data_IF_641186333097
#
_entry.id   IF_641186333097
#
_cell.length_a   1.000
_cell.length_b   1.000
_cell.length_c   1.000
_cell.angle_alpha   90.00
_cell.angle_beta   90.00
_cell.angle_gamma   90.00
#
_symmetry.space_group_name_H-M   'P 1'
#
loop_
_entity.id
_entity.type
_entity.pdbx_description
1 polymer ?
#
# COMPACT_ATOMS: atom_id res chain seq x y z
N UNK A 1 -22.72 -7.06 -11.48
CA UNK A 1 -22.10 -5.82 -12.05
C UNK A 1 -20.56 -6.04 -12.51
N UNK A 2 -20.56 -4.62 -13.75
CA UNK A 2 -19.21 -4.94 -14.20
C UNK A 2 -18.20 -4.77 -13.83
N UNK A 3 -17.27 -5.44 -14.40
CA UNK A 3 -15.89 -5.69 -13.96
C UNK A 3 -14.88 -4.48 -14.46
N UNK A 4 -14.69 -3.00 -13.00
CA UNK A 4 -13.81 -2.36 -13.55
C UNK A 4 -12.33 -2.62 -13.48
N UNK A 5 -11.58 -2.05 -14.39
CA UNK A 5 -10.12 -2.30 -14.42
C UNK A 5 -9.95 -1.75 -13.34
N UNK A 6 -8.63 -1.63 -12.29
CA UNK A 6 -8.03 -0.90 -11.27
C UNK A 6 -7.67 0.04 -11.67
N UNK A 7 -7.82 1.07 -10.86
CA UNK A 7 -7.40 2.67 -11.45
C UNK A 7 -6.39 3.01 -10.40
N UNK A 8 -5.55 3.79 -10.74
CA UNK A 8 -4.05 4.05 -10.61
C UNK A 8 -4.18 5.56 -10.69
N UNK A 9 -3.97 5.89 -9.05
CA UNK A 9 -3.72 7.42 -8.46
C UNK A 9 -2.19 7.74 -8.31
N UNK A 10 -1.20 8.28 -9.16
CA UNK A 10 0.08 8.96 -9.50
C UNK A 10 0.07 10.02 -8.86
N UNK A 11 1.33 10.13 -7.87
CA UNK A 11 1.66 11.94 -8.43
C UNK A 11 3.23 11.63 -8.31
N UNK A 12 3.89 12.68 -8.33
CA UNK A 12 4.75 13.44 -8.70
C UNK A 12 5.72 13.59 -7.20
N UNK A 13 5.58 13.65 -6.10
CA UNK A 13 5.88 13.16 -4.83
C UNK A 13 5.32 12.72 -3.77
N UNK A 14 5.20 12.97 -2.60
CA UNK A 14 4.92 12.81 -1.26
C UNK A 14 4.24 13.83 -0.99
N UNK A 15 2.53 13.48 -0.22
CA UNK A 15 1.57 14.89 0.77
C UNK A 15 1.44 15.65 -0.47
N UNK A 16 1.24 15.37 -2.13
CA UNK A 16 0.52 16.02 -2.92
C UNK A 16 -1.08 15.64 -2.99
N UNK A 17 -1.53 14.98 -1.80
CA UNK A 17 -2.98 14.73 -1.99
C UNK A 17 -3.35 13.27 -2.68
N UNK A 18 -2.46 12.22 -2.82
CA UNK A 18 -2.78 11.20 -3.28
C UNK A 18 -3.75 10.51 -2.58
N UNK A 19 -3.74 10.36 -1.22
CA UNK A 19 -4.20 9.32 0.34
C UNK A 19 -5.84 10.12 -0.28
N UNK A 20 -6.06 11.05 -0.21
CA UNK A 20 -6.88 11.81 0.22
C UNK A 20 -8.08 11.47 -1.05
N UNK A 21 -6.82 11.79 -2.36
CA UNK A 21 -7.85 11.57 -3.39
C UNK A 21 -8.22 9.92 -3.98
N UNK A 22 -7.35 9.24 -3.14
CA UNK A 22 -7.48 7.63 -3.76
C UNK A 22 -8.83 7.16 -2.57
N UNK A 23 -8.88 7.74 -1.37
CA UNK A 23 -10.35 7.75 -0.17
C UNK A 23 -11.48 7.73 -1.19
N UNK A 24 -11.33 9.15 -1.93
CA UNK A 24 -12.56 10.22 -2.23
C UNK A 24 -13.44 8.60 -3.50
N UNK A 25 -12.04 8.16 -4.27
CA UNK A 25 -12.29 7.43 -5.25
C UNK A 25 -13.54 6.31 -4.56
N UNK A 26 -12.29 5.47 -3.55
CA UNK A 26 -13.18 4.64 -2.38
C UNK A 26 -14.75 5.10 -2.09
N UNK A 27 -15.02 5.96 -1.79
CA UNK A 27 -16.18 6.59 -1.83
C UNK A 27 -17.61 6.20 -2.75
N UNK A 28 -16.48 7.14 -3.71
CA UNK A 28 -17.81 7.40 -4.88
C UNK A 28 -17.74 5.64 -5.79
N UNK A 29 -16.85 5.02 -5.63
CA UNK A 29 -16.93 3.68 -6.38
C UNK A 29 -18.04 2.98 -5.45
N UNK A 30 -17.89 3.28 -4.12
CA UNK A 30 -19.28 2.50 -2.74
C UNK A 30 -20.47 3.13 -3.40
N UNK A 31 -20.55 4.47 -3.69
CA UNK A 31 -21.94 5.23 -3.50
C UNK A 31 -22.80 4.74 -4.62
N UNK A 32 -21.24 4.13 -6.16
CA UNK A 32 -22.25 3.77 -7.39
C UNK A 32 -22.29 2.39 -7.44
N UNK A 33 -22.66 1.58 -6.00
CA UNK A 33 -23.08 0.82 -6.08
C UNK A 33 -22.10 -0.93 -6.06
N UNK A 34 -20.38 -0.74 -6.50
CA UNK A 34 -19.40 -1.51 -6.39
C UNK A 34 -18.80 -1.94 -4.84
N UNK A 35 -18.00 -2.24 -4.70
CA UNK A 35 -16.99 -3.08 -3.50
C UNK A 35 -15.80 -2.78 -3.69
N UNK A 36 -15.42 -1.63 -3.65
CA UNK A 36 -14.13 -1.41 -4.52
C UNK A 36 -13.16 -1.61 -2.92
N UNK A 37 -11.55 -1.57 -2.88
CA UNK A 37 -10.41 -1.54 -1.67
C UNK A 37 -9.57 -1.00 -2.15
N UNK A 38 -8.98 -0.29 -1.53
CA UNK A 38 -7.75 0.32 -1.55
C UNK A 38 -6.42 -0.68 -1.84
N UNK A 39 -5.48 -0.02 -2.29
CA UNK A 39 -4.35 -0.80 -2.38
C UNK A 39 -3.02 0.02 -2.79
N UNK A 40 -1.63 -0.17 -1.87
CA UNK A 40 -0.81 0.41 -1.74
C UNK A 40 0.68 -0.66 -1.64
N UNK A 41 1.35 -0.99 -2.64
CA UNK A 41 2.33 -1.92 -2.65
C UNK A 41 3.02 -1.64 -1.27
N UNK A 42 3.80 -1.04 -1.46
CA UNK A 42 4.73 -0.40 -0.19
C UNK A 42 4.45 0.98 0.28
N UNK A 43 4.39 1.37 1.12
CA UNK A 43 4.25 2.76 2.18
C UNK A 43 5.50 2.78 3.10
N UNK A 44 5.94 4.08 3.23
CA UNK A 44 7.02 4.03 4.44
C UNK A 44 5.98 5.70 4.91
N UNK A 45 5.99 4.72 6.36
CA UNK A 45 5.03 5.73 7.37
C UNK A 45 5.30 5.29 9.02
N UNK A 46 5.46 6.12 9.66
CA UNK A 46 5.89 5.96 11.06
C UNK A 46 4.11 5.35 11.73
N UNK A 47 2.97 6.16 11.19
CA UNK A 47 1.60 5.71 11.95
C UNK A 47 1.13 4.30 10.95
N UNK A 48 0.77 3.52 11.79
CA UNK A 48 0.06 2.38 11.43
C UNK A 48 -0.71 2.34 12.10
N UNK A 49 -2.26 1.37 11.44
CA UNK A 49 -3.09 0.76 12.19
C UNK A 49 -3.70 -0.52 12.12
N UNK A 50 -4.14 -0.96 13.10
CA UNK A 50 -4.08 -2.47 13.31
C UNK A 50 -5.29 -2.70 12.95
N UNK A 51 -5.62 -4.22 11.96
CA UNK A 51 -6.45 -4.59 11.39
C UNK A 51 -7.19 -5.34 12.49
N UNK A 52 -8.57 -6.11 12.26
CA UNK A 52 -9.40 -6.67 12.58
C UNK A 52 -8.17 -8.05 13.78
N UNK A 53 -7.76 -8.36 12.69
CA UNK A 53 -7.02 -9.72 13.29
C UNK A 53 -5.67 -9.24 14.14
N UNK A 54 -5.35 -8.13 14.39
CA UNK A 54 -4.29 -7.51 14.94
C UNK A 54 -2.94 -7.68 14.43
N UNK A 55 -2.63 -7.09 12.63
CA UNK A 55 -2.23 -7.11 12.42
C UNK A 55 -1.93 -5.62 11.91
N UNK A 56 -0.52 -5.87 11.89
CA UNK A 56 -0.62 -3.76 10.91
C UNK A 56 -0.51 -3.42 9.37
N UNK A 57 -1.03 -2.46 9.31
CA UNK A 57 -1.23 -1.84 7.86
C UNK A 57 -1.05 -0.11 8.45
N UNK A 58 -0.26 0.50 7.09
CA UNK A 58 -0.65 1.99 7.09
C UNK A 58 -1.74 2.95 7.44
N UNK A 59 -1.68 3.53 7.85
CA UNK A 59 -2.74 4.35 8.49
C UNK A 59 -3.80 4.82 7.24
N UNK A 60 -2.84 5.18 6.14
CA UNK A 60 -3.55 5.55 4.99
C UNK A 60 -4.41 4.85 4.67
N UNK A 61 -3.91 3.59 4.30
CA UNK A 61 -4.98 2.49 3.91
C UNK A 61 -6.18 2.06 4.77
N UNK A 62 -5.94 2.55 5.48
CA UNK A 62 -7.30 2.39 6.22
C UNK A 62 -8.59 3.09 6.49
N UNK A 63 -7.76 4.28 6.23
CA UNK A 63 -8.89 5.05 6.10
C UNK A 63 -9.61 5.40 4.74
N UNK A 64 -8.88 4.76 3.75
CA UNK A 64 -8.87 4.18 2.51
C UNK A 64 -10.02 3.16 2.61
N UNK A 65 -9.50 2.35 3.17
CA UNK A 65 -10.73 0.91 3.65
C UNK A 65 -12.03 1.21 3.87
N UNK A 66 -12.20 2.39 5.06
CA UNK A 66 -13.62 3.36 5.87
C UNK A 66 -14.12 3.65 4.88
N UNK A 67 -13.48 4.05 4.16
CA UNK A 67 -14.36 5.33 2.81
C UNK A 67 -14.77 4.39 1.74
N UNK A 68 -14.30 3.13 1.70
CA UNK A 68 -14.85 2.12 0.84
C UNK A 68 -15.97 1.11 1.74
N UNK A 69 -16.37 1.19 2.53
CA UNK A 69 -16.76 0.42 3.73
C UNK A 69 -16.55 -0.78 3.75
N UNK A 70 -15.04 -1.01 3.69
CA UNK A 70 -15.00 -2.72 3.92
C UNK A 70 -13.74 -3.00 5.21
N UNK A 71 -13.41 -3.49 5.73
CA UNK A 71 -12.38 -3.79 6.91
C UNK A 71 -11.05 -3.70 6.20
N UNK A 72 -10.01 -3.14 6.83
CA UNK A 72 -8.87 -3.13 6.56
C UNK A 72 -8.25 -4.34 6.36
N UNK A 73 -7.82 -4.68 6.13
CA UNK A 73 -6.79 -6.03 5.38
C UNK A 73 -5.50 -6.08 5.30
N UNK A 74 -4.46 -6.66 5.19
CA UNK A 74 -2.98 -6.47 4.87
C UNK A 74 -2.27 -6.35 3.83
N UNK A 75 -3.56 -7.09 3.15
CA UNK A 75 -3.55 -7.48 1.40
C UNK A 75 -3.60 -5.55 0.88
N UNK A 76 -4.29 -4.70 1.46
CA UNK A 76 -4.43 -3.26 0.84
C UNK A 76 -2.98 -2.55 1.08
N UNK A 77 -2.23 -3.53 1.87
CA UNK A 77 -0.72 -2.77 1.96
C UNK A 77 0.59 -3.69 2.66
N UNK A 78 0.40 -4.15 1.52
CA UNK A 78 1.36 -5.95 1.87
C UNK A 78 2.78 -5.32 2.57
N UNK A 79 3.50 -4.42 2.24
CA UNK A 79 4.59 -3.99 2.41
C UNK A 79 4.43 -2.57 3.24
N UNK A 80 5.05 -2.60 4.55
CA UNK A 80 4.75 -1.46 5.21
C UNK A 80 6.51 -1.03 5.98
N UNK A 81 7.30 0.09 5.40
CA UNK A 81 8.51 0.36 6.16
C UNK A 81 8.26 1.86 7.21
N UNK A 82 9.05 1.56 8.05
CA UNK A 82 8.76 2.37 9.31
C UNK A 82 10.14 2.65 9.75
N UNK A 83 10.72 4.25 8.99
CA UNK A 83 11.85 4.75 9.82
C UNK A 83 11.96 4.81 11.10
N UNK A 84 13.53 3.47 11.41
CA UNK A 84 14.03 3.69 12.80
C UNK A 84 15.08 4.87 13.05
N UNK A 85 15.61 4.85 12.37
CA UNK A 85 17.10 5.78 12.72
C UNK A 85 17.59 6.38 11.25
N UNK A 86 18.69 6.87 10.65
CA UNK A 86 19.08 7.41 9.70
C UNK A 86 18.88 6.86 8.63
N UNK A 87 19.25 5.46 9.02
CA UNK A 87 19.60 4.43 7.67
C UNK A 87 19.14 3.03 7.58
N UNK A 88 18.16 2.73 8.45
CA UNK A 88 17.24 1.70 9.15
C UNK A 88 15.99 1.94 8.90
N UNK A 89 15.16 0.86 8.97
CA UNK A 89 13.37 0.84 8.83
C UNK A 89 13.38 -0.45 9.35
N UNK A 90 12.20 -0.60 10.26
CA UNK A 90 11.42 -1.90 10.59
C UNK A 90 10.78 -2.01 9.64
N UNK A 91 11.17 -3.00 8.69
CA UNK A 91 10.01 -3.99 7.83
C UNK A 91 9.10 -4.63 8.01
N UNK A 92 8.10 -4.04 7.88
CA UNK A 92 6.81 -5.14 8.31
C UNK A 92 5.90 -5.81 6.56
N UNK A 93 6.02 -6.93 7.09
CA UNK A 93 5.57 -7.46 6.13
C UNK A 93 4.29 -8.27 6.35
N UNK A 94 3.16 -8.34 5.23
CA UNK A 94 1.74 -8.83 5.38
C UNK A 94 1.26 -8.62 7.03
N UNK A 95 1.46 -7.05 7.48
CA UNK A 95 1.62 -7.23 8.69
C UNK A 95 1.92 -7.63 10.12
N UNK A 96 3.13 -8.32 9.99
CA UNK A 96 4.01 -8.79 11.00
C UNK A 96 5.31 -7.91 10.81
N UNK A 97 6.04 -7.84 11.61
CA UNK A 97 7.42 -7.58 11.52
C UNK A 97 8.45 -8.20 11.27
N UNK A 98 9.37 -8.21 10.29
CA UNK A 98 10.05 -9.29 9.87
C UNK A 98 11.65 -8.72 10.12
N UNK A 99 11.68 -7.72 10.84
CA UNK A 99 13.09 -7.67 11.59
C UNK A 99 13.45 -6.25 11.12
N UNK A 100 14.66 -5.45 11.82
CA UNK A 100 15.16 -4.23 11.31
C UNK A 100 15.86 -4.50 10.74
N UNK A 101 15.95 -4.56 9.04
CA UNK A 101 16.70 -3.76 8.05
C UNK A 101 17.43 -2.72 7.70
N UNK A 102 18.54 -2.46 7.07
CA UNK A 102 19.07 -1.32 6.30
C UNK A 102 18.42 -1.40 5.09
N UNK A 103 17.55 -0.65 4.97
CA UNK A 103 16.69 -0.17 3.53
C UNK A 103 17.33 -0.79 2.71
N UNK A 104 18.67 -0.51 2.59
CA UNK A 104 19.78 -0.74 1.33
C UNK A 104 19.88 -2.42 1.59
N UNK A 105 20.20 -3.09 2.62
CA UNK A 105 20.35 -4.60 2.46
C UNK A 105 18.62 -5.39 1.82
N UNK A 106 17.58 -4.71 2.04
CA UNK A 106 15.95 -5.15 1.93
C UNK A 106 16.17 -4.86 0.83
N UNK A 107 16.42 -3.97 -0.33
CA UNK A 107 16.27 -3.83 -1.71
C UNK A 107 17.65 -4.39 -2.67
N UNK A 108 18.28 -5.44 -1.74
CA UNK A 108 19.48 -5.89 -2.35
C UNK A 108 18.39 -7.11 -3.44
N UNK A 109 19.53 -7.65 -4.79
CA UNK A 109 18.89 -8.11 -5.73
C UNK A 109 18.11 -9.51 -5.24
N UNK A 110 18.85 -10.41 -4.52
CA UNK A 110 18.00 -11.97 -4.16
C UNK A 110 16.62 -11.82 -3.01
N UNK A 111 16.59 -10.57 -2.36
CA UNK A 111 15.26 -10.23 -1.28
C UNK A 111 14.30 -9.64 -2.57
N UNK A 112 14.62 -9.41 -3.37
CA UNK A 112 13.53 -7.86 -4.17
C UNK A 112 12.50 -8.62 -5.05
N UNK A 113 12.93 -10.07 -5.88
CA UNK A 113 12.37 -10.76 -6.25
C UNK A 113 10.84 -11.78 -5.41
N UNK A 114 11.20 -12.22 -3.91
CA UNK A 114 10.89 -12.61 -2.96
C UNK A 114 9.41 -11.66 -2.79
N UNK A 115 9.79 -10.38 -2.27
CA UNK A 115 8.97 -9.13 -1.99
C UNK A 115 8.02 -9.02 -2.92
N UNK A 116 8.38 -8.90 -3.99
CA UNK A 116 7.96 -8.72 -5.31
C UNK A 116 6.55 -9.71 -5.32
N UNK A 117 6.76 -11.16 -4.92
CA UNK A 117 6.22 -12.07 -5.35
C UNK A 117 5.08 -11.88 -4.20
N UNK A 118 5.66 -11.66 -2.86
CA UNK A 118 4.29 -11.09 -2.30
C UNK A 118 3.40 -9.61 -1.98
N UNK A 119 3.71 -9.14 -2.50
CA UNK A 119 3.25 -7.95 -3.22
C UNK A 119 2.01 -8.31 -4.26
N UNK A 120 2.57 -9.09 -5.03
CA UNK A 120 1.99 -9.24 -6.21
C UNK A 120 0.67 -10.47 -5.60
N UNK A 121 1.04 -11.52 -5.24
CA UNK A 121 0.34 -12.22 -4.19
C UNK A 121 -0.81 -11.47 -3.46
N UNK A 122 -0.61 -10.17 -2.45
CA UNK A 122 -1.73 -9.58 -1.85
C UNK A 122 -2.26 -9.06 -2.65
N UNK A 123 -2.25 -8.26 -4.05
CA UNK A 123 -2.75 -7.58 -5.15
C UNK A 123 -3.90 -8.41 -5.70
N UNK A 124 -3.55 -9.86 -6.01
CA UNK A 124 -4.47 -10.89 -6.88
C UNK A 124 -5.47 -11.21 -5.71
N UNK A 125 -5.26 -11.49 -4.52
CA UNK A 125 -5.92 -11.89 -3.47
C UNK A 125 -6.73 -10.96 -3.16
N UNK A 126 -6.67 -9.75 -2.91
CA UNK A 126 -7.48 -8.53 -3.13
C UNK A 126 -8.46 -7.92 -4.33
N UNK A 127 -8.13 -8.22 -5.22
CA UNK A 127 -8.41 -8.18 -7.03
C UNK A 127 -9.89 -9.30 -6.75
N UNK A 128 -9.51 -10.93 -6.25
CA UNK A 128 -10.78 -11.47 -6.39
C UNK A 128 -12.00 -11.29 -5.01
N UNK A 129 -11.61 -10.58 -4.26
CA UNK A 129 -12.57 -9.90 -3.37
C UNK A 129 -13.28 -8.57 -3.89
N UNK A 130 -12.51 -7.87 -4.19
CA UNK A 130 -13.12 -6.73 -4.59
C UNK A 130 -13.07 -5.71 -6.13
N UNK A 131 -13.80 -4.75 -6.70
CA UNK A 131 -13.82 -4.46 -7.89
C UNK A 131 -14.85 -2.89 -7.48
N UNK A 132 -14.11 -1.53 -8.07
CA UNK A 132 -12.46 -1.79 -8.52
C UNK A 132 -11.21 -1.92 -7.49
N UNK A 133 -10.44 -1.98 -8.07
CA UNK A 133 -8.96 -1.60 -7.12
C UNK A 133 -8.08 -0.18 -7.15
N UNK A 134 -8.24 0.39 -6.00
CA UNK A 134 -7.96 1.59 -6.45
C UNK A 134 -6.71 2.00 -5.56
N UNK A 135 -5.86 2.22 -6.51
CA UNK A 135 -3.98 1.89 -6.26
C UNK A 135 -3.71 3.01 -6.28
N UNK A 136 -2.97 3.50 -5.11
CA UNK A 136 -2.08 4.55 -5.19
C UNK A 136 -0.56 4.41 -5.35
N UNK A 137 0.26 5.31 -6.05
CA UNK A 137 0.91 5.09 -6.58
C UNK A 137 2.20 6.24 -5.97
N UNK A 138 3.31 6.72 -5.44
CA UNK A 138 4.24 7.51 -5.63
C UNK A 138 5.26 7.21 -6.18
N UNK A 139 5.10 8.38 -7.40
CA UNK A 139 6.24 8.29 -8.42
C UNK A 139 7.98 8.93 -7.86
N UNK A 140 8.70 7.84 -7.23
CA UNK A 140 9.94 8.01 -6.80
C UNK A 140 10.91 8.33 -7.75
N UNK A 141 10.51 9.31 -8.52
CA UNK A 141 12.05 10.26 -8.89
C UNK A 141 13.22 10.96 -8.04
N UNK A 142 13.21 10.51 -6.88
CA UNK A 142 14.50 11.03 -6.56
C UNK A 142 15.62 9.79 -6.52
N UNK A 143 15.08 8.67 -6.83
CA UNK A 143 16.44 7.95 -7.25
C UNK A 143 17.20 7.54 -8.84
N UNK A 144 16.00 8.15 -9.67
CA UNK A 144 16.80 8.40 -10.91
C UNK A 144 17.74 9.82 -10.78
N UNK A 145 17.61 10.80 -10.43
CA UNK A 145 18.84 11.70 -10.84
C UNK A 145 19.93 11.71 -9.46
N UNK A 146 20.72 10.79 -9.50
CA UNK A 146 21.20 10.48 -8.42
C UNK A 146 22.62 9.48 -9.05
N UNK A 147 22.07 9.09 -10.07
CA UNK A 147 23.41 8.20 -11.06
C UNK A 147 23.48 8.94 -12.51
N UNK A 148 23.36 10.47 -12.40
CA UNK A 148 24.75 11.35 -13.52
C UNK A 148 25.98 12.21 -12.48
#
# INVERSE_FOLDING_TARGET
MKKLHPVMFAGTGSDVGKSIIAAAFCRIFRQDGYHPAPFKAQNMALNSYATPEGLEIGRAQAVQAEAAGVPCHTDMNPLLLKPSSDHTSQVVLNGRPIGNRNAYDYFRVEGREELRREVCSAYDRLATRYNPIAVSYTHLRAHETEAD
#
